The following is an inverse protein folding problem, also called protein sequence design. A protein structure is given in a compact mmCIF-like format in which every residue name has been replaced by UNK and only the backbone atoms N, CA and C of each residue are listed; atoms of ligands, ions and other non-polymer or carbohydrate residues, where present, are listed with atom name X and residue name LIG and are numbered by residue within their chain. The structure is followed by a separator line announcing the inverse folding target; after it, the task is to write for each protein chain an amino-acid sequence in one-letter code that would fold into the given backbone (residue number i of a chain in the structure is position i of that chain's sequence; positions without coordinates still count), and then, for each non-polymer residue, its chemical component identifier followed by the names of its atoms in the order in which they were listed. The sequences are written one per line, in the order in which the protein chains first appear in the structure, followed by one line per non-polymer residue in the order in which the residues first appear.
data_IF_861623443243
#
_entry.id   IF_861623443243
#
_cell.length_a   1.000
_cell.length_b   1.000
_cell.length_c   1.000
_cell.angle_alpha   90.00
_cell.angle_beta   90.00
_cell.angle_gamma   90.00
#
_symmetry.space_group_name_H-M   'P 1'
#
loop_
_entity.id
_entity.type
_entity.pdbx_description
1 polymer ?
#
# COMPACT_ATOMS: atom_id res chain seq x y z
N UNK A 1 10.16 -3.55 0.75
CA UNK A 1 9.58 -2.62 -0.36
C UNK A 1 9.73 -1.81 -0.03
N UNK A 2 9.79 -1.17 -1.73
CA UNK A 2 10.93 0.20 -2.11
C UNK A 2 9.85 0.98 -2.48
N UNK A 3 10.20 2.85 -2.20
CA UNK A 3 8.84 3.57 -3.16
C UNK A 3 9.92 4.38 -3.98
N UNK A 4 9.58 4.55 -5.09
CA UNK A 4 9.90 5.74 -5.72
C UNK A 4 8.82 6.79 -6.60
N UNK A 5 9.27 7.85 -6.60
CA UNK A 5 10.70 8.34 -5.65
C UNK A 5 10.30 7.91 -4.14
N UNK A 6 11.16 8.45 -3.05
CA UNK A 6 11.04 8.13 -2.16
C UNK A 6 10.85 8.74 -1.16
N UNK A 7 9.80 8.64 -0.53
CA UNK A 7 8.65 9.67 0.26
C UNK A 7 9.32 9.13 1.69
N UNK A 8 9.65 10.74 2.46
CA UNK A 8 9.65 11.02 3.85
C UNK A 8 8.68 10.55 5.03
N UNK A 9 7.51 11.11 4.16
CA UNK A 9 6.59 11.11 5.31
C UNK A 9 5.88 9.72 5.46
N UNK A 10 5.87 9.50 6.46
CA UNK A 10 5.05 7.52 7.12
C UNK A 10 3.97 7.76 6.37
N UNK A 11 3.18 9.08 6.77
CA UNK A 11 1.22 9.18 6.51
C UNK A 11 1.42 8.93 4.90
N UNK A 12 2.10 9.66 4.20
CA UNK A 12 2.13 9.41 2.54
C UNK A 12 2.24 7.86 2.23
N UNK A 13 3.24 7.29 3.16
CA UNK A 13 4.01 5.92 2.65
C UNK A 13 2.62 4.70 2.47
N UNK A 14 1.98 5.13 4.16
CA UNK A 14 0.53 4.53 4.36
C UNK A 14 -0.30 4.51 3.51
N UNK A 15 -0.40 5.98 3.17
CA UNK A 15 -1.45 6.10 1.91
C UNK A 15 -1.12 5.40 0.80
N UNK A 16 -0.32 5.32 0.25
CA UNK A 16 0.54 4.59 -1.11
C UNK A 16 0.08 2.97 -0.32
N UNK A 17 0.42 2.30 0.28
CA UNK A 17 0.09 0.85 0.37
C UNK A 17 -1.30 1.03 0.61
N UNK A 18 -2.37 1.47 1.20
CA UNK A 18 -3.62 2.02 1.13
C UNK A 18 -4.41 1.58 -0.07
N UNK A 19 -3.81 2.90 -0.51
CA UNK A 19 -4.19 2.52 -2.65
C UNK A 19 -3.60 1.40 -3.38
N UNK A 20 -2.61 0.85 -2.76
CA UNK A 20 -1.86 -0.71 -3.62
C UNK A 20 -3.08 -1.98 -3.45
N UNK A 21 -3.64 -1.51 -2.34
CA UNK A 21 -4.15 -2.92 -1.63
C UNK A 21 -5.69 -2.51 -2.35
N UNK A 22 -6.54 -0.88 -2.43
CA UNK A 22 -7.56 -1.05 -2.87
C UNK A 22 -7.36 -1.38 -4.30
N UNK A 23 -6.32 -0.90 -5.17
CA UNK A 23 -6.23 -1.32 -6.70
C UNK A 23 -6.16 -2.53 -7.09
N UNK A 24 -5.44 -3.42 -6.29
CA UNK A 24 -4.45 -5.12 -6.59
C UNK A 24 -5.15 -6.05 -5.73
N UNK A 25 -5.94 -5.89 -4.93
CA UNK A 25 -6.36 -6.64 -4.24
C UNK A 25 -7.10 -7.74 -4.86
N UNK A 26 -7.87 -7.25 -5.62
CA UNK A 26 -8.34 -8.56 -6.91
C UNK A 26 -7.52 -9.03 -7.33
N UNK A 27 -6.84 -8.46 -8.34
CA UNK A 27 -5.60 -8.85 -9.17
C UNK A 27 -4.67 -9.70 -9.01
N UNK A 28 -4.13 -8.78 -8.14
CA UNK A 28 -2.24 -9.43 -7.81
C UNK A 28 -1.94 -9.59 -6.79
N UNK A 29 -3.09 -9.19 -5.82
CA UNK A 29 -1.85 -9.46 -4.14
C UNK A 29 -3.29 -11.06 -4.01
N UNK A 30 -4.19 -11.48 -4.98
CA UNK A 30 -4.37 -12.88 -4.34
C UNK A 30 -5.26 -12.41 -2.99
N UNK A 31 -6.36 -11.90 -3.10
CA UNK A 31 -7.48 -11.31 -2.18
C UNK A 31 -6.49 -11.07 -0.55
N UNK A 32 -5.27 -10.64 -0.82
CA UNK A 32 -4.64 -10.18 0.87
C UNK A 32 -4.84 -8.99 1.39
N UNK A 33 -5.10 -8.94 2.58
CA UNK A 33 -5.00 -7.86 2.86
C UNK A 33 -3.39 -7.38 3.83
N UNK A 34 -2.57 -6.90 3.55
CA UNK A 34 -0.91 -6.55 4.03
C UNK A 34 -1.17 -5.75 5.09
N UNK A 35 -0.07 -6.12 5.97
CA UNK A 35 0.09 -5.01 7.30
C UNK A 35 1.66 -4.43 6.68
N UNK A 36 1.64 -2.92 6.28
CA UNK A 36 2.75 -2.57 6.42
C UNK A 36 2.65 -1.44 7.47
N UNK A 37 4.51 -1.74 7.95
CA UNK A 37 4.96 -0.99 8.94
C UNK A 37 5.20 0.85 8.85
N UNK A 38 4.89 1.22 7.25
CA UNK A 38 5.15 2.51 7.30
C UNK A 38 6.26 2.83 6.76
N UNK A 39 7.11 2.06 6.38
CA UNK A 39 8.61 2.21 6.17
C UNK A 39 8.84 1.01 4.76
N UNK A 40 9.41 0.05 5.47
CA UNK A 40 10.11 -1.21 4.72
C UNK A 40 9.74 -2.35 4.00
N UNK A 41 8.33 -2.86 4.95
CA UNK A 41 8.33 -4.02 5.11
C UNK A 41 7.00 -4.66 5.13
N UNK A 42 6.33 -5.62 4.48
CA UNK A 42 4.79 -5.69 4.20
C UNK A 42 4.70 -6.81 4.64
N UNK A 43 3.79 -7.00 5.34
CA UNK A 43 3.16 -8.61 6.42
C UNK A 43 2.17 -9.26 5.52
N UNK A 44 1.85 -10.62 4.89
CA UNK A 44 0.57 -10.85 5.02
C UNK A 44 0.57 -12.40 5.75
N UNK A 45 -1.11 -12.73 5.61
CA UNK A 45 -1.00 -14.28 6.33
C UNK A 45 -1.02 -14.99 4.96
N UNK A 46 0.05 -15.56 4.74
CA UNK A 46 0.39 -16.32 3.21
C UNK A 46 1.25 -15.61 2.40
N UNK A 47 1.89 -16.64 1.46
CA UNK A 47 2.93 -15.40 0.36
C UNK A 47 1.79 -14.94 -1.18
N UNK A 48 2.50 -13.98 -0.87
CA UNK A 48 1.64 -13.34 -2.60
C UNK A 48 2.05 -14.18 -3.34
N UNK A 49 1.08 -14.07 -4.83
CA UNK A 49 0.77 -14.95 -5.82
C UNK A 49 2.41 -14.81 -6.85
N UNK A 50 2.81 -14.11 -6.40
CA UNK A 50 4.36 -13.34 -7.01
C UNK A 50 5.55 -13.44 -5.98
N UNK A 51 6.21 -13.66 -6.72
CA UNK A 51 8.08 -13.30 -5.78
C UNK A 51 7.93 -11.96 -6.00
N UNK A 52 8.08 -11.12 -7.00
CA UNK A 52 8.56 -9.44 -6.79
C UNK A 52 7.86 -8.91 -7.81
N UNK A 53 7.19 -7.76 -7.85
CA UNK A 53 6.08 -6.80 -9.03
C UNK A 53 6.44 -5.70 -8.47
N UNK A 54 6.45 -5.14 -9.40
CA UNK A 54 6.13 -3.46 -9.44
C UNK A 54 4.67 -3.26 -9.69
N UNK A 55 4.46 -1.78 -9.12
CA UNK A 55 2.76 -1.24 -8.97
C UNK A 55 3.50 0.27 -9.21
N UNK A 56 1.98 0.55 -9.89
CA UNK A 56 1.58 2.21 -10.26
C UNK A 56 0.87 2.44 -9.48
N UNK A 57 1.24 3.16 -8.18
CA UNK A 57 0.03 3.94 -7.49
C UNK A 57 -0.06 5.26 -7.83
N UNK A 58 -1.16 5.81 -7.68
CA UNK A 58 -1.52 7.20 -7.86
C UNK A 58 -2.72 7.48 -6.93
N UNK A 59 -2.19 8.52 -6.24
CA UNK A 59 -2.20 8.90 -4.86
C UNK A 59 -3.59 9.99 -5.48
N UNK A 60 -5.09 10.19 -5.60
CA UNK A 60 -5.79 11.34 -5.61
C UNK A 60 -5.81 11.73 -4.14
N UNK A 61 -6.01 13.25 -3.97
CA UNK A 61 -6.59 13.62 -2.60
C UNK A 61 -7.98 13.32 -2.67
N UNK A 62 -8.17 12.20 -2.15
CA UNK A 62 -9.47 12.47 -1.32
C UNK A 62 -9.93 13.83 0.06
N UNK A 63 -10.68 14.63 -0.69
CA UNK A 63 -11.29 15.91 0.08
C UNK A 63 -11.68 15.42 1.24
N UNK A 64 -10.93 16.05 2.19
CA UNK A 64 -10.64 15.89 3.93
C UNK A 64 -11.87 14.76 4.43
N UNK A 65 -11.97 13.76 5.06
CA UNK A 65 -12.60 13.03 5.28
C UNK A 65 -12.31 12.97 6.92
N UNK A 66 -12.02 14.06 7.61
CA UNK A 66 -12.06 14.59 9.30
C UNK A 66 -12.88 13.65 9.85
N UNK A 67 -12.61 12.65 10.14
CA UNK A 67 -13.41 11.47 11.25
C UNK A 67 -12.18 11.24 11.87
N UNK A 68 -12.08 11.62 13.15
CA UNK A 68 -11.42 11.24 14.78
C UNK A 68 -12.81 11.32 15.57
N UNK A 69 -12.73 10.05 16.19
CA UNK A 69 -13.67 10.91 17.67
C UNK A 69 -12.97 11.66 18.42
#
# INVERSE_FOLDING_TARGET
VTVTPVVASKSVNKAIMAELVKLYRESDLGMRLPAYDGRKSLYTAGVFPFTSKEFIVKLVAEEDGIHGP
#
